data_IF_058724569057
#
_entry.id   IF_058724569057
#
_cell.length_a   1.000
_cell.length_b   1.000
_cell.length_c   1.000
_cell.angle_alpha   90.00
_cell.angle_beta   90.00
_cell.angle_gamma   90.00
#
_symmetry.space_group_name_H-M   'P 1'
#
loop_
_entity.id
_entity.type
_entity.pdbx_description
1 polymer ?
#
# COMPACT_ATOMS: atom_id res chain seq x y z
N UNK A 1 10.94 20.17 2.65
CA UNK A 1 10.30 18.78 2.35
C UNK A 1 8.66 18.81 2.36
N UNK A 2 8.59 17.67 1.78
CA UNK A 2 6.84 17.42 1.50
C UNK A 2 5.90 17.16 3.06
N UNK A 3 5.00 17.60 3.31
CA UNK A 3 4.76 16.66 4.73
C UNK A 3 4.01 15.22 4.57
N UNK A 4 4.53 14.46 4.71
CA UNK A 4 4.30 12.83 4.03
C UNK A 4 2.98 12.13 5.26
N UNK A 5 2.03 11.54 5.09
CA UNK A 5 1.04 10.91 5.89
C UNK A 5 1.14 9.65 5.40
N UNK A 6 1.50 8.24 5.61
CA UNK A 6 1.82 7.54 5.73
C UNK A 6 -0.01 6.81 6.23
N UNK A 7 -0.58 6.39 4.96
CA UNK A 7 -1.97 5.47 5.39
C UNK A 7 -1.40 3.86 4.96
N UNK A 8 -2.08 3.15 5.67
CA UNK A 8 -2.06 1.70 6.03
C UNK A 8 -3.36 1.65 6.77
N UNK A 9 -3.41 -0.04 7.34
CA UNK A 9 -4.66 -0.58 7.52
C UNK A 9 -4.96 -2.11 6.51
N UNK A 10 -5.59 -3.04 7.18
CA UNK A 10 -5.62 -4.50 6.97
C UNK A 10 -6.06 -4.68 5.69
N UNK A 11 -5.86 -6.25 4.92
CA UNK A 11 -6.07 -6.36 3.78
C UNK A 11 -8.20 -5.79 4.17
N UNK A 12 -8.68 -5.26 3.20
CA UNK A 12 -9.96 -5.06 3.10
C UNK A 12 -10.62 -4.01 3.68
N UNK A 13 -9.87 -3.53 4.58
CA UNK A 13 -9.88 -1.92 5.50
C UNK A 13 -10.34 -1.04 4.58
N UNK A 14 -10.27 -0.51 3.27
CA UNK A 14 -10.93 0.45 2.65
C UNK A 14 -9.61 1.41 2.32
N UNK A 15 -8.23 1.37 2.64
CA UNK A 15 -7.24 1.85 1.88
C UNK A 15 -7.45 2.47 0.61
N UNK A 16 -7.67 1.67 -0.50
CA UNK A 16 -7.91 2.60 -1.93
C UNK A 16 -8.97 3.08 -2.21
N UNK A 17 -10.03 2.96 -1.24
CA UNK A 17 -10.57 4.16 -1.08
C UNK A 17 -11.05 5.39 -0.70
N UNK A 18 -10.19 4.89 0.53
CA UNK A 18 -9.46 6.61 1.29
C UNK A 18 -8.43 7.13 0.39
N UNK A 19 -7.80 6.62 -0.26
CA UNK A 19 -6.67 7.22 -1.04
C UNK A 19 -6.94 8.06 -2.31
N UNK A 20 -8.24 7.30 -2.53
CA UNK A 20 -8.81 7.80 -3.97
C UNK A 20 -9.47 9.01 -3.95
N UNK A 21 -10.09 9.09 -2.63
CA UNK A 21 -10.89 10.15 -1.97
C UNK A 21 -10.12 11.44 -1.60
N UNK A 22 -9.13 11.46 -1.36
CA UNK A 22 -7.81 12.06 -0.83
C UNK A 22 -6.97 12.67 -2.12
N UNK A 23 -6.88 11.66 -3.41
CA UNK A 23 -6.80 12.54 -4.43
C UNK A 23 -7.83 13.15 -5.17
N UNK A 24 -9.27 12.76 -5.07
CA UNK A 24 -10.23 13.50 -5.25
C UNK A 24 -10.46 14.88 -4.74
N UNK A 25 -9.72 14.98 -3.49
CA UNK A 25 -9.79 15.89 -2.77
C UNK A 25 -8.48 17.09 -3.48
N UNK A 26 -7.21 16.69 -4.20
CA UNK A 26 -6.50 17.25 -4.25
C UNK A 26 -5.25 17.24 -4.10
N UNK A 27 -5.05 15.98 -2.90
CA UNK A 27 -3.79 15.15 -2.32
C UNK A 27 -2.95 14.79 -3.43
N UNK A 28 -1.58 14.73 -3.32
CA UNK A 28 -0.83 14.30 -3.99
C UNK A 28 -0.85 12.60 -3.45
N UNK A 29 -1.11 11.51 -4.32
CA UNK A 29 -0.92 10.06 -3.70
C UNK A 29 0.24 9.38 -4.03
N UNK A 30 0.82 8.75 -3.12
CA UNK A 30 2.20 7.70 -4.05
C UNK A 30 1.90 6.32 -3.04
N UNK A 31 1.18 6.01 -4.20
CA UNK A 31 0.90 4.16 -3.47
C UNK A 31 2.38 2.93 -4.19
N UNK A 32 2.78 1.99 -3.00
CA UNK A 32 3.67 1.41 -3.01
C UNK A 32 2.77 -0.04 -3.97
N UNK A 33 2.26 -0.25 -4.17
CA UNK A 33 1.08 -1.32 -4.36
C UNK A 33 1.25 -0.81 -6.46
N UNK A 34 0.99 0.64 -6.64
CA UNK A 34 0.82 0.97 -8.19
C UNK A 34 2.31 1.22 -8.21
N UNK A 35 3.31 1.57 -7.66
CA UNK A 35 4.97 1.28 -7.96
C UNK A 35 4.93 -0.13 -8.20
N UNK A 36 4.56 -1.25 -7.30
CA UNK A 36 5.14 -2.15 -7.77
C UNK A 36 5.16 -2.99 -8.94
N UNK A 37 3.48 -2.47 -9.38
CA UNK A 37 2.74 -2.95 -10.70
C UNK A 37 3.65 -2.54 -11.83
N UNK A 38 3.58 -0.80 -11.59
CA UNK A 38 4.39 -0.05 -12.83
C UNK A 38 5.83 -0.81 -12.86
N UNK A 39 6.45 -1.06 -12.46
CA UNK A 39 8.11 -1.67 -11.85
C UNK A 39 7.82 -3.05 -12.74
N UNK A 40 7.05 -3.55 -13.17
CA UNK A 40 6.92 -5.12 -13.09
C UNK A 40 6.55 -5.43 -14.61
N UNK A 41 5.33 -4.09 -15.25
CA UNK A 41 5.39 -4.20 -16.50
C UNK A 41 6.08 -4.47 -17.47
N UNK A 42 6.01 -4.83 -18.75
CA UNK A 42 6.56 -4.64 -19.57
C UNK A 42 7.23 -3.51 -20.29
N UNK A 43 8.73 -3.62 -20.05
CA UNK A 43 9.52 -2.85 -20.28
C UNK A 43 9.87 -2.08 -18.80
N UNK A 44 9.40 -2.38 -17.77
CA UNK A 44 9.32 -1.61 -16.33
C UNK A 44 11.03 -2.45 -16.17
N UNK A 45 11.83 -1.09 -15.15
CA UNK A 45 13.01 -1.54 -14.67
C UNK A 45 13.25 -2.39 -13.83
N UNK A 46 12.29 -3.78 -13.36
CA UNK A 46 12.49 -4.68 -12.53
C UNK A 46 12.28 -5.87 -13.16
N UNK A 47 12.20 -6.05 -14.91
CA UNK A 47 12.19 -7.30 -15.58
C UNK A 47 13.22 -7.82 -15.92
N UNK A 48 14.55 -6.86 -15.84
CA UNK A 48 15.56 -7.81 -16.87
C UNK A 48 16.31 -8.39 -15.67
N UNK A 49 15.97 -7.99 -14.27
CA UNK A 49 16.77 -8.62 -13.01
C UNK A 49 15.91 -9.72 -12.46
N UNK A 50 13.98 -9.42 -12.99
CA UNK A 50 13.57 -10.90 -12.43
C UNK A 50 13.46 -11.73 -13.56
N UNK A 51 13.61 -11.65 -14.80
CA UNK A 51 14.33 -12.83 -15.66
C UNK A 51 15.57 -13.42 -15.29
N UNK A 52 16.50 -12.65 -14.92
CA UNK A 52 17.65 -12.98 -14.43
C UNK A 52 17.97 -14.13 -12.89
N UNK A 53 16.98 -13.94 -12.49
CA UNK A 53 16.63 -14.31 -11.28
C UNK A 53 15.69 -15.39 -11.30
N UNK A 54 14.89 -15.49 -12.23
CA UNK A 54 13.56 -16.09 -12.11
C UNK A 54 13.21 -16.95 -13.76
N UNK A 55 13.59 -16.84 -14.23
CA UNK A 55 14.10 -17.57 -15.68
C UNK A 55 12.71 -16.99 -16.50
N UNK A 56 12.75 -16.69 -17.89
CA UNK A 56 11.67 -16.43 -18.73
C UNK A 56 10.74 -16.94 -18.78
N UNK A 57 10.21 -17.93 -18.22
CA UNK A 57 8.80 -18.77 -17.72
C UNK A 57 8.04 -17.60 -16.74
N UNK A 58 8.49 -16.93 -15.66
CA UNK A 58 8.13 -16.18 -15.01
C UNK A 58 7.24 -14.54 -16.01
N UNK A 59 8.24 -14.41 -16.96
CA UNK A 59 7.74 -13.22 -17.92
C UNK A 59 6.46 -13.81 -18.84
N UNK A 60 5.79 -12.89 -19.09
CA UNK A 60 4.29 -13.44 -19.46
C UNK A 60 4.52 -12.95 -21.22
N UNK A 61 3.53 -13.28 -22.59
CA UNK A 61 4.39 -12.99 -23.87
C UNK A 61 3.89 -11.45 -24.17
N UNK A 62 3.29 -10.36 -23.08
CA UNK A 62 3.53 -9.07 -23.16
C UNK A 62 4.65 -8.62 -22.85
N UNK A 63 5.51 -8.92 -22.29
CA UNK A 63 6.86 -8.52 -21.55
C UNK A 63 6.85 -8.78 -20.21
N UNK A 64 5.45 -8.11 -19.94
CA UNK A 64 5.42 -8.07 -17.98
C UNK A 64 5.45 -9.50 -17.28
N UNK A 65 6.04 -8.93 -15.91
CA UNK A 65 5.78 -10.19 -14.62
C UNK A 65 4.68 -11.16 -15.18
N UNK A 66 4.36 -12.11 -14.95
CA UNK A 66 3.37 -12.92 -14.70
C UNK A 66 3.34 -13.00 -13.32
N UNK A 67 2.04 -12.43 -12.84
CA UNK A 67 2.10 -12.51 -11.81
C UNK A 67 1.41 -13.77 -10.89
N UNK A 68 0.80 -14.54 -11.52
CA UNK A 68 -0.10 -15.71 -11.40
C UNK A 68 1.24 -16.53 -11.23
N UNK A 69 2.31 -16.99 -12.13
CA UNK A 69 3.52 -17.55 -12.09
C UNK A 69 4.41 -17.32 -10.97
N UNK A 70 4.91 -16.14 -11.02
CA UNK A 70 5.62 -15.54 -9.69
C UNK A 70 4.99 -15.55 -8.48
N UNK A 71 3.62 -15.51 -8.03
CA UNK A 71 2.67 -15.73 -6.96
C UNK A 71 3.08 -17.46 -6.37
N UNK A 72 2.58 -18.09 -7.39
CA UNK A 72 2.80 -19.64 -7.39
C UNK A 72 4.55 -20.24 -6.67
N UNK A 73 5.47 -19.54 -7.58
CA UNK A 73 6.69 -19.27 -7.02
C UNK A 73 7.30 -19.12 -5.80
N UNK A 74 6.92 -18.13 -5.26
CA UNK A 74 7.24 -17.36 -3.91
C UNK A 74 6.24 -17.88 -2.82
N UNK A 75 5.22 -19.18 -3.09
CA UNK A 75 4.24 -19.39 -1.96
C UNK A 75 4.93 -20.82 -1.89
N UNK A 76 5.63 -21.74 -3.13
CA UNK A 76 6.21 -22.41 -2.93
C UNK A 76 7.77 -22.53 -2.44
N UNK A 77 8.14 -21.63 -2.26
CA UNK A 77 9.51 -21.28 -2.20
C UNK A 77 9.79 -20.06 -1.59
N UNK A 78 10.09 -19.89 -0.11
CA UNK A 78 10.41 -19.23 0.64
C UNK A 78 11.92 -17.86 0.34
N UNK A 79 12.75 -18.82 -0.23
CA UNK A 79 14.25 -18.28 -0.36
C UNK A 79 13.61 -17.28 -1.77
N UNK A 80 12.95 -17.88 -3.01
CA UNK A 80 12.35 -16.93 -3.88
C UNK A 80 11.88 -16.03 -3.56
N UNK A 81 10.85 -16.17 -2.39
CA UNK A 81 10.03 -14.92 -2.37
C UNK A 81 11.26 -13.83 -1.29
N UNK A 82 11.86 -14.14 -0.35
CA UNK A 82 13.41 -13.82 0.09
C UNK A 82 13.49 -12.81 -1.19
N UNK A 83 14.12 -13.32 -2.33
CA UNK A 83 15.16 -12.66 -3.67
C UNK A 83 14.10 -11.59 -4.40
N UNK A 84 13.01 -11.67 -4.07
CA UNK A 84 12.00 -11.10 -5.19
C UNK A 84 11.96 -9.80 -4.37
N UNK A 85 11.41 -10.26 -2.67
CA UNK A 85 11.29 -8.65 -1.73
C UNK A 85 12.76 -7.93 -1.98
N UNK A 86 14.21 -8.76 -1.89
CA UNK A 86 14.90 -8.15 -2.14
C UNK A 86 15.68 -7.07 -3.10
N UNK A 87 14.90 -8.19 -4.26
CA UNK A 87 14.73 -6.76 -5.72
C UNK A 87 13.79 -6.21 -5.70
N UNK A 88 12.97 -6.16 -5.29
CA UNK A 88 11.54 -5.09 -5.52
C UNK A 88 11.79 -4.02 -4.41
N UNK A 89 11.93 -4.07 -3.53
CA UNK A 89 12.12 -3.61 -2.08
C UNK A 89 12.58 -1.60 -2.16
N UNK A 90 14.18 -1.97 -2.95
CA UNK A 90 14.27 -0.98 -2.92
C UNK A 90 14.26 0.43 -4.41
N UNK A 91 13.79 -0.83 -5.39
CA UNK A 91 13.38 -0.01 -6.66
C UNK A 91 11.86 0.27 -6.16
N UNK A 92 10.89 0.05 -5.62
CA UNK A 92 9.49 0.69 -5.54
C UNK A 92 10.02 1.72 -4.12
N UNK A 93 10.77 1.95 -2.97
CA UNK A 93 10.99 2.68 -2.10
C UNK A 93 12.20 3.89 -2.81
N UNK A 94 12.95 3.77 -3.63
CA UNK A 94 13.70 4.67 -4.38
C UNK A 94 12.68 5.78 -5.20
N UNK A 95 11.22 5.00 -5.94
CA UNK A 95 10.61 5.67 -6.93
C UNK A 95 9.70 6.07 -5.98
N UNK A 96 9.20 5.44 -4.99
CA UNK A 96 8.60 6.25 -3.94
C UNK A 96 8.70 7.51 -3.33
N UNK A 97 10.65 7.87 -3.00
CA UNK A 97 11.04 8.88 -2.68
C UNK A 97 10.88 9.86 -3.75
N UNK A 98 11.17 9.51 -4.87
CA UNK A 98 11.22 10.33 -5.84
C UNK A 98 9.99 11.21 -6.23
N UNK A 99 8.96 9.97 -6.57
CA UNK A 99 7.68 10.80 -6.70
C UNK A 99 7.05 11.97 -5.38
N UNK A 100 7.18 11.64 -4.27
CA UNK A 100 7.21 12.41 -2.85
C UNK A 100 7.90 13.51 -3.21
N UNK A 101 9.13 13.83 -3.37
CA UNK A 101 10.13 15.16 -3.73
C UNK A 101 9.42 15.69 -4.75
N UNK A 102 9.14 15.12 -5.52
CA UNK A 102 8.42 15.81 -7.16
C UNK A 102 7.10 16.58 -7.12
N UNK A 103 6.29 15.26 -6.08
CA UNK A 103 4.89 15.88 -5.49
C UNK A 103 3.96 17.72 -5.20
N UNK A 104 3.62 17.81 -5.82
CA UNK A 104 2.75 19.42 -6.02
C UNK A 104 1.93 19.57 -4.92
N UNK A 105 2.08 19.83 -3.85
CA UNK A 105 0.77 20.42 -3.08
C UNK A 105 1.36 20.20 -1.58
N UNK A 106 0.42 20.79 -0.78
CA UNK A 106 1.18 20.94 0.77
C UNK A 106 1.44 19.80 1.58
N UNK A 107 1.12 18.76 1.16
CA UNK A 107 1.51 16.83 1.85
C UNK A 107 1.11 16.18 0.84
N UNK A 108 1.48 14.58 1.10
CA UNK A 108 1.56 13.49 0.37
C UNK A 108 0.83 12.39 1.26
N UNK A 109 -0.68 11.92 0.69
CA UNK A 109 -0.56 10.89 1.21
C UNK A 109 0.23 9.35 0.48
N UNK A 110 1.28 8.87 1.26
CA UNK A 110 1.84 7.91 1.07
C UNK A 110 1.21 6.29 1.64
N UNK A 111 0.78 5.66 0.34
CA UNK A 111 -0.05 4.54 0.82
C UNK A 111 0.84 3.15 0.57
N UNK A 112 1.10 2.93 2.10
CA UNK A 112 1.84 1.67 2.58
C UNK A 112 1.36 0.58 3.09
N UNK A 113 0.50 -0.67 2.68
CA UNK A 113 0.30 -1.76 2.75
C UNK A 113 0.57 -2.13 4.32
N UNK A 114 1.98 -2.15 4.57
CA UNK A 114 3.26 -2.87 5.42
C UNK A 114 3.18 -2.07 6.10
N UNK A 115 3.13 -0.31 6.54
CA UNK A 115 3.88 0.37 7.04
C UNK A 115 4.19 0.12 8.70
N UNK A 116 3.33 -0.86 9.18
CA UNK A 116 3.86 -0.63 10.50
C UNK A 116 4.54 -2.06 10.65
N UNK A 117 4.63 -2.93 9.79
CA UNK A 117 5.58 -4.14 9.58
C UNK A 117 7.05 -3.65 9.64
N UNK A 118 7.32 -2.22 8.32
CA UNK A 118 8.17 -1.87 8.07
C UNK A 118 8.93 -0.59 8.50
N UNK A 119 10.33 -0.61 9.48
CA UNK A 119 10.45 0.25 10.51
C UNK A 119 11.18 1.63 9.32
N UNK A 120 11.91 0.79 8.15
CA UNK A 120 12.15 2.29 7.39
C UNK A 120 11.15 2.87 6.47
N UNK A 121 9.83 2.14 5.97
CA UNK A 121 8.33 3.16 6.09
C UNK A 121 8.45 4.27 7.19
N UNK A 122 8.76 3.35 8.23
CA UNK A 122 7.71 4.73 9.64
C UNK A 122 8.73 5.62 9.62
N UNK A 123 9.89 5.27 9.32
CA UNK A 123 11.12 6.58 9.83
C UNK A 123 10.93 7.34 8.39
N UNK A 124 9.68 7.34 7.46
CA UNK A 124 9.75 8.08 6.49
C UNK A 124 8.09 8.99 6.45
N UNK A 125 7.51 9.01 7.51
CA UNK A 125 6.09 9.67 7.20
C UNK A 125 6.05 10.53 8.47
N UNK A 126 5.14 11.57 8.66
CA UNK A 126 5.42 12.50 9.46
C UNK A 126 4.01 12.00 10.48
N UNK A 127 3.61 11.41 9.84
CA UNK A 127 2.16 11.09 10.56
C UNK A 127 1.72 9.40 9.73
N UNK A 128 1.01 8.95 10.51
CA UNK A 128 0.49 7.68 10.25
C UNK A 128 -0.94 7.85 10.02
N UNK A 129 -1.59 7.11 8.89
CA UNK A 129 -3.48 7.53 8.98
C UNK A 129 -3.28 6.19 8.53
N UNK A 130 -4.38 5.40 9.61
CA UNK A 130 -4.91 4.74 9.80
C UNK A 130 -6.56 4.01 9.06
N UNK A 131 -6.74 3.13 8.43
CA UNK A 131 -7.71 3.14 7.80
C UNK A 131 -8.57 1.80 8.70
N UNK A 132 -9.35 1.81 9.94
CA UNK A 132 -9.55 0.94 10.74
C UNK A 132 -10.87 -0.16 10.42
N UNK A 133 -11.08 -1.21 10.30
CA UNK A 133 -12.24 -1.77 9.93
C UNK A 133 -12.04 -3.13 11.03
N UNK A 134 -13.46 -3.66 11.37
CA UNK A 134 -13.87 -5.21 11.98
C UNK A 134 -12.97 -6.24 11.19
N UNK A 135 -12.21 -7.36 11.42
CA UNK A 135 -11.73 -8.32 10.68
C UNK A 135 -12.77 -9.24 10.14
N UNK A 136 -13.63 -9.33 11.01
CA UNK A 136 -15.16 -9.77 10.11
C UNK A 136 -15.19 -9.37 9.39
N UNK A 137 -15.20 -7.86 9.04
CA UNK A 137 -15.74 -6.79 7.85
C UNK A 137 -14.86 -7.06 6.58
N UNK A 138 -13.27 -6.76 6.78
CA UNK A 138 -12.08 -6.93 5.93
C UNK A 138 -12.19 -8.56 5.64
N UNK A 139 -12.75 -9.54 6.21
CA UNK A 139 -13.11 -11.29 5.43
C UNK A 139 -14.02 -11.21 4.23
N UNK A 140 -15.21 -9.91 4.69
CA UNK A 140 -16.24 -10.42 3.92
C UNK A 140 -16.12 -9.61 2.83
N UNK A 141 -15.22 -8.41 2.60
CA UNK A 141 -15.25 -7.51 1.85
C UNK A 141 -14.09 -8.09 0.37
N UNK A 142 -12.77 -8.71 1.29
CA UNK A 142 -12.13 -9.92 0.44
C UNK A 142 -12.64 -10.50 -0.22
N UNK A 143 -13.91 -11.63 0.39
CA UNK A 143 -14.45 -12.82 -0.55
C UNK A 143 -15.05 -12.15 -1.68
N UNK A 144 -15.91 -10.96 -1.41
CA UNK A 144 -16.96 -10.60 -2.38
C UNK A 144 -16.26 -10.42 -3.32
N UNK A 145 -15.09 -9.54 -3.12
CA UNK A 145 -14.07 -9.00 -4.10
C UNK A 145 -13.36 -10.47 -5.07
N UNK A 146 -12.90 -10.59 -4.71
CA UNK A 146 -11.67 -11.72 -5.17
C UNK A 146 -11.98 -13.25 -5.40
N UNK A 147 -13.32 -13.69 -4.57
CA UNK A 147 -13.77 -14.55 -4.69
C UNK A 147 -12.88 -16.15 -3.67
N UNK A 148 -12.13 -15.54 -2.87
CA UNK A 148 -11.13 -16.23 -2.22
C UNK A 148 -11.79 -16.66 -0.69
N UNK A 149 -11.49 -18.11 -0.72
CA UNK A 149 -12.22 -18.56 0.55
C UNK A 149 -11.80 -17.77 1.81
N UNK A 150 -12.84 -18.00 2.78
CA UNK A 150 -12.12 -17.60 4.23
C UNK A 150 -11.17 -18.04 4.57
N UNK A 151 -10.38 -19.08 4.85
CA UNK A 151 -9.15 -19.95 5.42
C UNK A 151 -7.79 -19.29 4.54
N UNK A 152 -8.20 -18.68 3.47
CA UNK A 152 -6.86 -17.79 2.76
C UNK A 152 -6.97 -16.70 3.01
N UNK A 153 -8.15 -15.93 2.93
CA UNK A 153 -8.29 -14.36 3.61
C UNK A 153 -7.92 -13.84 4.69
N UNK A 154 -8.03 -14.97 6.19
CA UNK A 154 -7.42 -15.12 7.55
C UNK A 154 -6.31 -15.65 7.49
N UNK A 155 -5.60 -16.70 6.44
CA UNK A 155 -4.12 -16.64 6.20
C UNK A 155 -3.11 -15.46 5.96
N UNK A 156 -3.53 -14.29 5.02
CA UNK A 156 -3.42 -13.07 5.36
C UNK A 156 -3.73 -11.87 6.53
N UNK A 157 -4.38 -12.16 6.42
CA UNK A 157 -4.85 -11.48 7.62
C UNK A 157 -4.02 -11.01 8.89
N UNK A 158 -3.78 -12.68 9.49
CA UNK A 158 -2.92 -13.05 10.29
C UNK A 158 -1.27 -12.50 9.93
N UNK A 159 -0.85 -12.55 8.99
CA UNK A 159 0.49 -12.06 8.38
C UNK A 159 0.56 -11.02 8.47
N UNK A 160 -0.19 -9.98 8.56
CA UNK A 160 -0.33 -8.83 8.97
C UNK A 160 0.16 -8.25 10.35
N UNK A 161 0.32 -7.04 10.80
CA UNK A 161 0.31 -6.35 12.10
C UNK A 161 -1.15 -6.35 12.85
N UNK A 162 -1.67 -6.84 13.74
CA UNK A 162 -2.53 -6.97 14.41
C UNK A 162 -3.51 -5.72 14.37
N UNK A 163 -4.80 -5.77 14.28
CA UNK A 163 -5.59 -3.92 14.31
C UNK A 163 -5.09 -3.35 16.11
N UNK A 164 -4.60 -3.95 16.66
CA UNK A 164 -4.27 -3.41 17.76
C UNK A 164 -2.90 -2.86 17.59
N UNK A 165 -1.73 -3.31 17.34
CA UNK A 165 -0.66 -3.18 17.20
C UNK A 165 -1.09 -1.89 15.83
N UNK A 166 -1.72 -1.47 14.63
CA UNK A 166 -1.86 -0.92 13.77
C UNK A 166 -2.81 0.42 14.31
N UNK A 167 -3.47 0.80 15.02
CA UNK A 167 -4.07 1.50 16.32
C UNK A 167 -3.35 1.99 16.97
N UNK A 168 -2.58 1.27 17.86
CA UNK A 168 -1.34 1.52 18.64
C UNK A 168 -0.32 2.46 18.15
N UNK A 169 -0.09 2.51 16.86
CA UNK A 169 0.93 3.42 15.84
C UNK A 169 0.27 4.21 15.09
N UNK A 170 -1.02 4.94 14.93
CA UNK A 170 -1.67 5.55 14.34
C UNK A 170 -1.71 7.04 15.21
N UNK A 171 -1.24 7.89 14.55
CA UNK A 171 -1.75 9.35 14.78
C UNK A 171 -3.09 9.88 14.14
N UNK A 172 -3.45 9.20 13.37
CA UNK A 172 -5.09 9.37 13.24
C UNK A 172 -5.76 8.01 12.52
N UNK A 173 -6.94 8.13 12.77
CA UNK A 173 -8.20 6.85 12.25
C UNK A 173 -8.83 7.54 11.56
N UNK A 174 -9.58 6.70 10.47
CA UNK A 174 -10.61 6.64 10.18
C UNK A 174 -11.17 4.88 10.23
N UNK A 175 -12.21 5.25 11.16
CA UNK A 175 -13.30 4.29 11.44
C UNK A 175 -14.26 3.62 9.76
N UNK A 176 -13.44 2.80 9.01
CA UNK A 176 -14.53 2.40 7.48
C UNK A 176 -15.50 1.46 7.86
N UNK A 177 -16.02 1.46 9.11
CA UNK A 177 -17.24 0.40 9.05
C UNK A 177 -19.16 0.33 8.79
N UNK A 178 -18.60 1.60 8.04
CA UNK A 178 -19.89 2.17 7.64
C UNK A 178 -20.14 2.52 6.25
N UNK A 179 -20.77 3.31 5.04
CA UNK A 179 -21.20 3.61 4.62
C UNK A 179 -20.08 4.33 4.07
N UNK A 180 -19.93 4.17 1.86
CA UNK A 180 -18.81 5.04 1.47
C UNK A 180 -18.92 6.90 1.64
N UNK A 181 -19.88 7.33 1.90
CA UNK A 181 -20.25 8.87 2.22
C UNK A 181 -19.36 9.26 3.96
N UNK A 182 -19.53 8.39 4.80
CA UNK A 182 -18.85 8.21 5.63
C UNK A 182 -17.69 8.14 5.84
N UNK A 183 -16.86 7.71 5.05
CA UNK A 183 -15.46 7.73 4.71
C UNK A 183 -15.36 9.08 4.27
N UNK A 184 -15.88 9.16 3.09
CA UNK A 184 -15.82 10.57 2.66
C UNK A 184 -15.76 11.92 3.52
N UNK A 185 -16.63 12.03 4.41
CA UNK A 185 -16.92 13.08 5.57
C UNK A 185 -15.25 12.98 6.48
N UNK A 186 -15.39 11.43 6.93
CA UNK A 186 -13.72 11.58 7.65
C UNK A 186 -12.59 11.97 7.03
N UNK A 187 -12.50 11.72 5.66
CA UNK A 187 -11.50 12.02 4.55
C UNK A 187 -10.92 13.79 4.26
N UNK A 188 -12.25 14.03 4.51
CA UNK A 188 -12.19 15.18 4.06
C UNK A 188 -12.23 16.19 5.29
N UNK A 189 -12.61 15.85 5.94
CA UNK A 189 -12.19 16.65 8.22
C UNK A 189 -10.21 16.68 7.80
N UNK A 190 -10.08 15.17 7.97
CA UNK A 190 -8.45 14.88 7.50
C UNK A 190 -7.50 15.58 6.66
N UNK A 191 -8.16 15.66 5.39
CA UNK A 191 -7.39 16.96 4.40
C UNK A 191 -7.30 17.87 4.83
N UNK A 192 -8.18 18.57 5.54
CA UNK A 192 -8.56 19.82 5.28
C UNK A 192 -7.06 20.10 6.69
N UNK A 193 -7.24 18.95 7.89
CA UNK A 193 -5.82 18.70 9.04
C UNK A 193 -4.89 19.10 8.01
N UNK A 194 -4.31 18.10 6.77
CA UNK A 194 -3.19 17.58 6.33
C UNK A 194 -2.85 18.69 6.15
N UNK A 195 -3.89 19.42 5.25
CA UNK A 195 -3.43 21.02 4.67
C UNK A 195 -2.85 21.83 5.12
N UNK A 196 -2.98 22.45 6.50
CA UNK A 196 -2.74 23.14 7.29
C UNK A 196 -1.46 22.51 8.12
N UNK A 197 -1.11 21.83 8.53
CA UNK A 197 0.02 20.45 9.02
C UNK A 197 1.12 20.85 7.86
N UNK A 198 0.54 20.88 6.83
CA UNK A 198 1.73 20.62 5.71
C UNK A 198 2.09 21.89 5.36
N UNK A 199 0.95 23.03 5.31
CA UNK A 199 1.86 24.49 5.31
C UNK A 199 2.57 24.84 6.53
N UNK A 200 2.52 24.71 7.50
CA UNK A 200 3.31 24.93 8.68
C UNK A 200 4.80 24.11 8.62
N UNK A 201 4.46 23.42 7.71
CA UNK A 201 6.17 22.26 7.65
C UNK A 201 7.20 22.68 6.60
N UNK A 202 6.15 23.68 5.92
CA UNK A 202 7.29 24.89 4.21
C UNK A 202 7.87 25.50 5.44
#
# INVERSE_FOLDING_TARGET
MSFVVGLTGGIGSGKSAAAAEFERLGASVVDTDAIAHELTQAGGPAIPAIQELFGSEVIGASGAMDRKKMRDRVFADPAAKKALEALLHPLIRDESRRRIERAPGAYVIHVVPLLIESPDYRSRVDRVLVIDAPEELQVERVRLRSGHSEAEVRTVVSAQATRAQRLAAADDVIENRGTIDALREQVAALHRKYLELGRAAQ
#
